data_IF_929767285822
#
_entry.id   IF_929767285822
#
_cell.length_a   1.000
_cell.length_b   1.000
_cell.length_c   1.000
_cell.angle_alpha   90.00
_cell.angle_beta   90.00
_cell.angle_gamma   90.00
#
_symmetry.space_group_name_H-M   'P 1'
#
loop_
_entity.id
_entity.type
_entity.pdbx_description
1 polymer ?
#
# COMPACT_ATOMS: atom_id res chain seq x y z
N UNK A 1 48.82 19.19 4.06
CA UNK A 1 48.06 17.87 4.04
C UNK A 1 46.52 18.10 4.10
N UNK A 2 46.13 18.12 3.50
CA UNK A 2 44.52 18.78 3.86
C UNK A 2 43.59 17.31 4.31
N UNK A 3 43.31 16.59 4.91
CA UNK A 3 42.50 15.79 5.17
C UNK A 3 41.45 15.63 4.25
N UNK A 4 40.97 15.18 3.29
CA UNK A 4 39.30 15.88 2.52
C UNK A 4 39.14 14.85 3.79
N UNK A 5 38.06 15.70 4.00
CA UNK A 5 36.32 15.15 4.90
C UNK A 5 36.15 14.22 3.82
N UNK A 6 35.79 13.20 5.15
CA UNK A 6 35.48 11.71 4.53
C UNK A 6 33.92 11.67 5.07
N UNK A 7 32.92 11.51 4.27
CA UNK A 7 31.99 11.57 4.26
C UNK A 7 31.20 10.07 4.56
N UNK A 8 31.96 9.38 4.35
CA UNK A 8 31.42 7.79 4.16
C UNK A 8 31.54 7.62 5.24
N UNK A 9 33.18 7.76 6.40
CA UNK A 9 33.28 7.74 7.39
C UNK A 9 32.25 8.59 8.64
N UNK A 10 31.63 9.41 8.48
CA UNK A 10 31.19 10.63 9.27
C UNK A 10 29.51 9.94 9.06
N UNK A 11 29.50 9.35 7.88
CA UNK A 11 27.83 8.22 8.06
C UNK A 11 28.01 7.24 8.51
N UNK A 12 28.87 6.37 8.79
CA UNK A 12 29.60 5.07 9.41
C UNK A 12 29.04 5.43 11.00
N UNK A 13 30.27 6.46 11.44
CA UNK A 13 30.14 6.39 13.00
C UNK A 13 29.24 7.38 13.18
N UNK A 14 28.02 7.96 12.69
CA UNK A 14 26.81 8.62 12.77
C UNK A 14 27.13 9.70 13.41
N UNK A 15 28.37 10.46 12.66
CA UNK A 15 28.69 11.88 13.39
C UNK A 15 27.99 13.02 13.03
N UNK A 16 27.10 13.29 13.59
CA UNK A 16 26.26 14.41 12.80
C UNK A 16 26.59 15.59 12.97
N UNK A 17 27.89 16.11 14.46
CA UNK A 17 28.56 17.30 14.15
C UNK A 17 29.30 17.34 13.12
N UNK A 18 30.44 16.23 12.74
CA UNK A 18 30.87 16.28 11.33
C UNK A 18 30.24 16.79 10.37
N UNK A 19 28.86 15.77 9.96
CA UNK A 19 28.31 15.84 8.97
C UNK A 19 27.32 17.22 8.55
N UNK A 20 27.30 18.26 9.98
CA UNK A 20 26.55 19.33 9.70
C UNK A 20 27.91 20.10 9.32
N UNK A 21 29.26 20.18 10.51
CA UNK A 21 29.80 20.98 9.54
C UNK A 21 30.15 20.91 7.79
N UNK A 22 29.99 19.49 7.66
CA UNK A 22 30.23 19.10 5.76
C UNK A 22 29.49 19.98 5.61
N UNK A 23 28.73 19.83 6.03
CA UNK A 23 26.87 20.73 5.04
C UNK A 23 27.27 22.40 4.68
N UNK A 24 28.03 22.63 5.52
CA UNK A 24 28.64 24.11 5.03
C UNK A 24 30.28 24.12 4.67
N UNK A 25 30.40 23.04 3.90
CA UNK A 25 31.87 23.27 3.27
C UNK A 25 32.02 24.16 2.23
N UNK A 26 32.82 24.44 1.72
CA UNK A 26 33.36 25.32 0.34
C UNK A 26 32.79 24.35 -0.68
N UNK A 27 32.96 23.09 -0.60
CA UNK A 27 32.98 22.48 -1.79
C UNK A 27 31.11 21.55 -2.01
N UNK A 28 31.22 21.93 -3.06
CA UNK A 28 29.51 21.28 -3.17
C UNK A 28 29.41 19.92 -3.32
N UNK A 29 30.44 19.37 -3.68
CA UNK A 29 30.26 17.90 -3.44
C UNK A 29 30.06 17.25 -2.17
N UNK A 30 31.24 17.58 -1.21
CA UNK A 30 30.88 17.92 -0.15
C UNK A 30 30.09 18.04 0.66
N UNK A 31 29.10 19.18 1.03
CA UNK A 31 27.72 19.56 0.93
C UNK A 31 26.78 18.43 0.51
N UNK A 32 26.76 18.19 -1.01
CA UNK A 32 25.68 16.74 -1.08
C UNK A 32 25.96 15.96 -0.77
N UNK A 33 26.80 15.46 -0.24
CA UNK A 33 27.02 14.02 0.23
C UNK A 33 26.98 14.14 1.69
N UNK A 34 27.05 15.33 2.40
CA UNK A 34 26.88 15.22 4.09
C UNK A 34 25.33 15.66 4.05
N UNK A 35 24.31 16.36 2.91
CA UNK A 35 22.78 16.22 2.89
C UNK A 35 22.55 14.62 3.06
N UNK A 36 23.12 14.24 1.98
CA UNK A 36 22.63 12.79 1.67
C UNK A 36 22.95 11.76 2.94
N UNK A 37 23.71 12.07 3.71
CA UNK A 37 24.37 11.02 4.87
C UNK A 37 23.69 11.48 5.96
N UNK A 38 23.31 12.97 5.70
CA UNK A 38 22.19 12.84 7.17
C UNK A 38 20.64 12.75 6.89
N UNK A 39 20.66 12.87 5.52
CA UNK A 39 18.97 11.94 5.38
C UNK A 39 18.73 10.30 6.10
N UNK A 40 19.83 9.91 5.80
CA UNK A 40 20.37 8.28 6.09
C UNK A 40 20.77 7.93 8.10
N UNK A 41 21.05 9.32 8.05
CA UNK A 41 21.97 9.29 9.77
C UNK A 41 19.99 9.29 10.71
N UNK A 42 19.55 10.18 10.03
CA UNK A 42 17.89 10.51 10.57
C UNK A 42 17.85 11.55 11.83
N UNK A 43 19.21 11.92 12.29
CA UNK A 43 19.36 12.62 13.59
C UNK A 43 18.39 13.94 13.70
N UNK A 44 17.76 14.61 14.87
CA UNK A 44 17.07 15.22 15.27
C UNK A 44 18.42 17.11 15.20
N UNK A 45 19.17 16.41 15.38
CA UNK A 45 20.46 17.69 15.41
C UNK A 45 20.57 18.16 14.11
N UNK A 46 20.63 17.25 13.66
CA UNK A 46 20.65 17.85 11.95
C UNK A 46 19.25 18.77 11.18
N UNK A 47 18.70 19.28 12.22
CA UNK A 47 16.83 19.80 11.74
C UNK A 47 17.38 21.27 11.23
N UNK A 48 17.80 21.92 12.15
CA UNK A 48 17.99 23.28 11.90
C UNK A 48 19.41 23.74 11.17
N UNK A 49 20.36 22.53 10.87
CA UNK A 49 21.14 22.68 9.27
C UNK A 49 20.56 22.51 8.00
N UNK A 50 19.49 21.64 8.11
CA UNK A 50 18.74 21.27 7.05
C UNK A 50 18.16 22.14 6.98
N UNK A 51 17.42 23.09 7.50
CA UNK A 51 16.49 24.02 7.31
C UNK A 51 17.45 25.24 6.39
N UNK A 52 18.54 25.59 7.38
CA UNK A 52 19.35 26.01 6.39
C UNK A 52 19.92 25.88 5.22
N UNK A 53 20.14 24.84 4.88
CA UNK A 53 20.54 24.39 3.58
C UNK A 53 19.41 24.53 2.76
N UNK A 54 18.15 24.21 3.06
CA UNK A 54 17.03 24.65 2.20
C UNK A 54 17.19 26.00 1.41
N UNK A 55 17.43 27.19 2.32
CA UNK A 55 16.76 28.33 2.34
C UNK A 55 18.45 29.23 1.54
N UNK A 56 19.18 28.33 1.18
CA UNK A 56 20.41 28.97 0.64
C UNK A 56 20.59 29.90 -0.34
N UNK A 57 20.39 31.01 -0.63
CA UNK A 57 20.27 32.28 -1.83
C UNK A 57 21.37 32.50 -2.15
N UNK A 58 22.22 32.39 -1.46
CA UNK A 58 23.91 33.34 -1.81
C UNK A 58 24.90 32.28 -2.99
N UNK A 59 24.78 31.27 -3.42
CA UNK A 59 25.18 30.97 -4.55
C UNK A 59 24.76 29.80 -5.79
N UNK A 60 24.18 31.32 -6.37
CA UNK A 60 23.42 31.36 -7.86
C UNK A 60 24.66 31.08 -9.36
N UNK A 61 25.44 30.42 -8.70
CA UNK A 61 26.71 30.61 -9.88
C UNK A 61 26.50 28.96 -10.88
N UNK A 62 26.04 27.64 -9.92
CA UNK A 62 26.31 26.31 -10.24
C UNK A 62 24.60 25.67 -10.08
N UNK A 63 24.46 25.99 -11.35
CA UNK A 63 22.27 25.80 -11.06
C UNK A 63 22.29 24.51 -10.33
N UNK A 64 22.92 23.22 -11.11
CA UNK A 64 22.26 21.92 -11.16
C UNK A 64 22.82 21.33 -10.03
N UNK A 65 23.63 21.78 -9.08
CA UNK A 65 24.47 21.26 -7.78
C UNK A 65 24.03 21.49 -6.48
N UNK A 66 23.43 22.68 -6.61
CA UNK A 66 22.36 23.41 -6.11
C UNK A 66 21.68 22.56 -5.45
N UNK A 67 20.57 22.32 -5.90
CA UNK A 67 19.41 21.96 -6.46
C UNK A 67 19.40 20.07 -5.16
N UNK A 68 20.07 19.47 -6.05
CA UNK A 68 20.52 18.47 -5.18
C UNK A 68 20.68 18.37 -3.71
N UNK A 69 21.19 19.71 -3.40
CA UNK A 69 21.46 19.34 -1.93
C UNK A 69 20.23 19.97 -0.96
N UNK A 70 19.07 20.80 -1.61
CA UNK A 70 17.81 21.25 -1.09
C UNK A 70 17.08 20.10 -1.29
N UNK A 71 17.09 19.22 -2.29
CA UNK A 71 16.45 17.89 -2.45
C UNK A 71 16.64 17.31 -1.11
N UNK A 72 17.98 16.95 -0.95
CA UNK A 72 18.25 15.74 -0.36
C UNK A 72 17.76 16.19 1.54
N UNK A 73 17.91 17.95 1.46
CA UNK A 73 17.72 18.50 2.91
C UNK A 73 16.79 18.42 2.82
N UNK A 74 15.39 18.48 1.58
CA UNK A 74 13.64 18.17 2.21
C UNK A 74 13.27 16.77 2.56
N UNK A 75 14.08 15.65 2.07
CA UNK A 75 13.98 14.23 1.88
C UNK A 75 14.21 13.82 3.35
N UNK A 76 15.88 14.27 3.84
CA UNK A 76 16.37 14.88 5.05
C UNK A 76 14.96 15.12 6.14
N UNK A 77 14.64 15.96 6.23
CA UNK A 77 13.43 16.92 7.10
C UNK A 77 12.78 16.26 7.23
N UNK A 78 11.73 15.48 5.72
CA UNK A 78 10.85 14.28 5.94
C UNK A 78 10.71 13.14 6.85
N UNK A 79 11.91 12.51 6.30
CA UNK A 79 12.67 11.32 7.19
C UNK A 79 12.48 11.16 8.21
N UNK A 80 13.43 12.82 9.23
CA UNK A 80 13.58 12.83 10.32
C UNK A 80 12.20 13.36 11.38
N UNK A 81 11.10 13.70 10.90
CA UNK A 81 9.96 13.99 11.04
C UNK A 81 9.55 15.31 12.26
N UNK A 82 10.63 16.09 11.94
CA UNK A 82 10.48 17.59 13.34
C UNK A 82 9.69 18.40 12.46
N UNK A 83 8.59 18.54 13.43
CA UNK A 83 7.18 19.88 12.88
C UNK A 83 7.92 21.36 12.59
N UNK A 84 8.97 21.16 12.83
CA UNK A 84 10.15 22.79 12.94
C UNK A 84 10.49 22.70 11.32
N UNK A 85 10.13 21.54 11.00
CA UNK A 85 10.73 21.44 9.64
C UNK A 85 9.07 22.55 8.25
N UNK A 86 8.10 22.35 8.94
CA UNK A 86 7.21 22.32 8.45
C UNK A 86 7.02 23.79 7.43
N UNK A 87 7.31 25.23 8.07
CA UNK A 87 7.12 26.21 7.50
C UNK A 87 8.02 26.50 6.12
N UNK A 88 9.15 25.80 6.62
CA UNK A 88 10.16 26.06 5.80
C UNK A 88 10.25 25.29 4.35
N UNK A 89 9.61 23.57 4.77
CA UNK A 89 9.76 22.66 3.42
C UNK A 89 8.02 23.43 2.54
N UNK A 90 7.36 24.28 3.64
CA UNK A 90 6.21 25.50 2.84
C UNK A 90 6.77 25.97 1.62
N UNK A 91 7.51 26.76 2.33
CA UNK A 91 8.59 27.82 1.38
C UNK A 91 9.37 27.68 0.45
N UNK A 92 9.73 26.45 0.50
CA UNK A 92 10.62 25.56 -0.60
C UNK A 92 9.13 25.04 -1.75
N UNK A 93 8.66 24.44 -0.94
CA UNK A 93 7.23 24.02 -1.81
C UNK A 93 6.76 24.57 -2.62
N UNK A 94 6.38 26.26 -2.42
CA UNK A 94 5.73 26.86 -2.53
C UNK A 94 6.98 27.99 -3.92
N UNK A 95 8.38 27.98 -3.48
CA UNK A 95 8.96 29.01 -4.56
C UNK A 95 10.38 28.61 -4.90
N UNK A 96 10.20 27.07 -4.14
CA UNK A 96 11.54 27.04 -4.92
C UNK A 96 11.90 26.53 -7.02
N UNK A 97 12.54 27.54 -7.49
CA UNK A 97 13.10 27.04 -9.15
C UNK A 97 13.27 25.84 -9.38
N UNK A 98 13.66 24.94 -8.93
CA UNK A 98 13.59 23.57 -8.97
C UNK A 98 12.67 22.36 -9.04
N UNK A 99 11.72 22.01 -9.77
CA UNK A 99 10.65 21.18 -9.73
C UNK A 99 11.14 19.91 -8.97
N UNK A 100 12.42 19.61 -8.81
CA UNK A 100 12.45 18.29 -7.78
C UNK A 100 12.54 18.65 -6.46
N UNK A 101 13.13 19.75 -5.99
CA UNK A 101 13.12 20.64 -4.57
C UNK A 101 11.66 20.48 -4.49
N UNK A 102 10.98 21.37 -5.48
CA UNK A 102 9.22 21.31 -4.55
C UNK A 102 8.39 20.12 -4.40
N UNK A 103 8.79 18.93 -5.26
CA UNK A 103 8.35 17.31 -5.37
C UNK A 103 8.96 17.10 -3.82
N UNK A 104 10.36 17.54 -3.27
CA UNK A 104 10.88 16.36 -2.12
C UNK A 104 10.31 17.06 -1.12
N UNK A 105 10.05 19.18 -1.41
CA UNK A 105 9.31 19.42 0.17
C UNK A 105 8.03 18.61 0.02
N UNK A 106 6.73 18.45 -1.29
CA UNK A 106 5.54 17.84 -0.91
C UNK A 106 5.59 17.17 -0.32
N UNK A 107 6.73 16.22 -0.89
CA UNK A 107 6.75 14.88 -0.04
C UNK A 107 7.01 14.46 1.62
N UNK A 108 7.96 15.36 2.00
CA UNK A 108 8.01 15.41 3.20
C UNK A 108 7.02 15.70 4.06
N UNK A 109 6.33 16.91 3.14
CA UNK A 109 4.81 17.76 4.22
C UNK A 109 4.14 16.27 4.39
N UNK A 110 3.78 15.74 3.19
CA UNK A 110 2.85 14.36 3.52
C UNK A 110 3.42 13.53 4.59
N UNK A 111 4.66 13.28 4.69
CA UNK A 111 4.96 12.46 5.75
C UNK A 111 5.21 12.56 7.28
N UNK A 112 5.13 14.55 7.34
CA UNK A 112 4.98 14.89 8.51
C UNK A 112 3.73 14.83 9.04
N UNK A 113 2.45 14.50 8.01
CA UNK A 113 1.09 14.43 8.16
C UNK A 113 0.56 15.87 8.99
N UNK A 114 0.78 16.72 9.21
CA UNK A 114 0.61 17.85 9.46
C UNK A 114 -0.30 18.52 8.92
N UNK A 115 -1.69 18.69 9.58
CA UNK A 115 -2.82 19.50 8.63
C UNK A 115 -2.56 20.73 8.58
N UNK A 116 -1.28 21.48 9.38
CA UNK A 116 -1.50 22.67 8.54
C UNK A 116 -0.59 22.74 7.17
N UNK A 117 -0.07 21.61 6.34
CA UNK A 117 0.33 21.88 5.56
C UNK A 117 -0.65 21.43 4.12
N UNK A 118 -2.18 21.79 4.97
CA UNK A 118 -3.01 21.59 3.56
C UNK A 118 -3.47 22.11 2.44
N UNK A 119 -3.42 23.46 3.09
CA UNK A 119 -3.75 24.40 1.95
C UNK A 119 -2.60 24.83 0.95
N UNK A 120 -1.20 24.51 1.39
CA UNK A 120 -0.06 24.44 0.87
C UNK A 120 0.17 23.54 -0.32
N UNK A 121 -0.26 22.28 0.17
CA UNK A 121 -0.47 21.00 -0.62
C UNK A 121 -1.64 21.35 -1.81
N UNK A 122 -2.59 21.71 -1.35
CA UNK A 122 -3.86 22.05 -2.15
C UNK A 122 -3.39 23.14 -3.43
N UNK A 123 -2.70 24.26 -2.89
CA UNK A 123 -2.25 24.45 -3.84
C UNK A 123 -0.61 24.15 -4.45
N UNK A 124 -0.13 23.38 -4.57
CA UNK A 124 0.47 22.47 -5.27
C UNK A 124 0.09 21.24 -6.38
N UNK A 125 -1.24 20.85 -5.96
CA UNK A 125 -2.10 20.46 -6.97
C UNK A 125 -2.03 20.72 -8.09
N UNK A 126 -1.45 22.40 -8.45
CA UNK A 126 -1.71 23.27 -9.52
C UNK A 126 -0.28 23.72 -9.82
N UNK A 127 0.78 22.91 -9.79
CA UNK A 127 1.85 23.17 -10.37
C UNK A 127 2.23 22.82 -11.30
N UNK A 128 3.03 23.65 -12.50
CA UNK A 128 3.06 23.28 -13.62
C UNK A 128 3.94 21.45 -14.17
N UNK A 129 5.00 21.28 -13.18
CA UNK A 129 5.01 19.55 -12.95
C UNK A 129 4.61 19.09 -12.47
N UNK A 130 3.87 18.27 -13.37
CA UNK A 130 3.24 16.83 -12.94
C UNK A 130 3.33 16.26 -12.08
N UNK A 131 5.19 15.86 -11.54
CA UNK A 131 5.41 15.30 -10.72
C UNK A 131 5.25 15.83 -9.09
N UNK A 132 5.43 17.19 -9.34
CA UNK A 132 4.89 17.82 -7.83
C UNK A 132 3.77 17.44 -7.85
N UNK A 133 2.82 17.94 -8.49
CA UNK A 133 1.32 17.44 -8.76
C UNK A 133 0.99 16.27 -7.96
N UNK A 134 1.55 15.21 -8.75
CA UNK A 134 0.93 13.98 -7.76
C UNK A 134 1.50 13.29 -6.83
N UNK A 135 3.07 14.57 -5.93
CA UNK A 135 3.14 14.38 -4.98
C UNK A 135 2.38 15.13 -3.78
N UNK A 136 2.00 16.22 -4.32
CA UNK A 136 1.13 17.08 -3.69
C UNK A 136 -0.43 16.04 -3.33
N UNK A 137 -1.05 15.48 -4.59
CA UNK A 137 -1.79 14.42 -4.32
C UNK A 137 -1.81 13.15 -3.60
N UNK A 138 -0.61 12.40 -3.38
CA UNK A 138 -0.53 11.73 -2.76
C UNK A 138 -0.15 11.88 -0.74
N UNK A 139 0.68 12.96 -0.84
CA UNK A 139 0.77 13.44 0.79
C UNK A 139 -0.81 14.16 1.33
N UNK A 140 -1.22 15.05 0.23
CA UNK A 140 -3.01 15.28 0.93
C UNK A 140 -3.74 13.65 1.05
N UNK A 141 -3.64 12.74 0.12
CA UNK A 141 -4.25 11.41 1.27
C UNK A 141 -3.09 10.81 2.08
N UNK A 142 -2.27 11.09 2.72
CA UNK A 142 -1.63 10.70 3.42
C UNK A 142 -2.29 11.67 5.06
N UNK A 143 -2.23 12.66 4.84
CA UNK A 143 -2.54 13.88 5.47
C UNK A 143 -3.97 13.45 6.18
N UNK A 144 -4.77 13.36 4.93
CA UNK A 144 -6.35 12.76 5.03
C UNK A 144 -7.49 13.80 4.97
N UNK A 145 -6.89 15.22 5.45
CA UNK A 145 -7.91 16.19 5.80
C UNK A 145 -8.79 16.00 4.39
N UNK A 146 -10.14 15.97 4.53
CA UNK A 146 -11.50 16.30 3.55
C UNK A 146 -11.32 17.65 3.24
N UNK A 147 -10.84 18.62 3.71
CA UNK A 147 -10.96 19.95 3.17
C UNK A 147 -9.94 19.38 2.13
N UNK A 148 -9.50 18.82 1.73
CA UNK A 148 -8.49 18.69 -0.13
C UNK A 148 -9.73 18.35 -0.92
N UNK A 149 -10.33 16.98 -0.53
CA UNK A 149 -11.53 16.22 -1.43
C UNK A 149 -11.60 16.89 -2.21
N UNK A 150 -12.32 18.38 -2.76
CA UNK A 150 -12.63 19.21 -3.65
C UNK A 150 -11.72 19.35 -4.75
N UNK A 151 -10.49 19.69 -4.16
CA UNK A 151 -9.27 20.06 -5.16
C UNK A 151 -8.88 18.22 -5.93
N UNK A 152 -8.69 17.39 -4.82
CA UNK A 152 -8.66 16.14 -5.95
C UNK A 152 -9.33 15.56 -6.38
N UNK A 153 -10.63 15.89 -6.63
CA UNK A 153 -11.97 15.52 -7.43
C UNK A 153 -11.48 16.29 -8.91
N UNK A 154 -11.30 17.82 -8.66
CA UNK A 154 -10.44 18.25 -9.96
C UNK A 154 -8.81 17.88 -10.48
N UNK A 155 -8.22 17.60 -9.46
CA UNK A 155 -7.07 16.73 -10.01
C UNK A 155 -7.34 15.10 -10.54
N UNK A 156 -8.55 14.14 -10.72
CA UNK A 156 -9.29 13.27 -11.67
C UNK A 156 -9.41 14.05 -13.32
N UNK A 157 -9.35 15.05 -13.06
CA UNK A 157 -9.48 15.88 -14.76
C UNK A 157 -8.10 15.94 -15.42
N UNK A 158 -7.10 15.81 -14.41
CA UNK A 158 -5.76 16.25 -14.69
C UNK A 158 -5.24 15.63 -16.32
N UNK A 159 -4.40 16.10 -17.17
CA UNK A 159 -3.66 15.59 -18.08
C UNK A 159 -2.87 14.77 -18.00
N UNK A 160 -2.07 14.25 -17.16
CA UNK A 160 -1.22 13.42 -16.37
C UNK A 160 -1.92 12.28 -15.53
N UNK A 161 -1.77 11.41 -16.21
CA UNK A 161 -2.33 9.95 -15.21
C UNK A 161 -1.46 9.39 -14.34
N UNK A 162 -0.57 10.10 -14.42
CA UNK A 162 0.02 9.89 -12.76
C UNK A 162 -0.68 10.57 -11.57
N UNK A 163 -0.98 12.23 -12.20
CA UNK A 163 -1.72 12.54 -10.93
C UNK A 163 -3.49 11.90 -10.91
N UNK A 164 -4.09 11.57 -11.83
CA UNK A 164 -5.26 11.18 -11.51
C UNK A 164 -5.45 9.98 -10.92
N UNK A 165 -4.32 8.73 -10.79
CA UNK A 165 -4.00 7.88 -10.50
C UNK A 165 -3.76 8.41 -8.70
N UNK A 166 -2.99 9.21 -8.51
CA UNK A 166 -3.30 9.86 -7.04
C UNK A 166 -3.93 10.24 -6.47
N UNK A 167 -4.67 10.79 -7.02
CA UNK A 167 -5.78 11.77 -6.94
C UNK A 167 -7.14 10.67 -6.63
N UNK A 168 -7.19 9.54 -7.58
CA UNK A 168 -7.87 8.43 -6.82
C UNK A 168 -7.45 7.72 -5.58
N UNK A 169 -6.41 7.64 -5.42
CA UNK A 169 -5.77 7.15 -3.95
C UNK A 169 -6.07 7.20 -3.21
N UNK A 170 -6.07 9.03 -3.13
CA UNK A 170 -6.50 9.87 -2.31
C UNK A 170 -7.87 9.97 -1.72
N UNK A 171 -8.63 10.26 -2.49
CA UNK A 171 -10.04 9.91 -2.51
C UNK A 171 -10.56 9.01 -1.63
N UNK A 172 -9.97 7.61 -2.21
CA UNK A 172 -10.44 6.25 -1.33
C UNK A 172 -9.73 5.94 -0.44
N UNK A 173 -8.55 6.50 0.43
CA UNK A 173 -8.09 6.76 1.31
C UNK A 173 -8.85 7.66 2.51
N UNK A 174 -9.45 8.99 1.54
CA UNK A 174 -9.81 9.80 2.44
C UNK A 174 -11.44 9.56 3.08
N UNK A 175 -12.03 8.68 2.06
CA UNK A 175 -13.90 8.06 2.00
C UNK A 175 -14.51 9.34 2.32
N UNK A 176 -14.25 10.07 1.31
CA UNK A 176 -15.04 11.53 0.80
C UNK A 176 -16.28 10.97 0.05
N UNK A 177 -17.31 10.99 0.10
CA UNK A 177 -18.70 10.66 -0.54
C UNK A 177 -18.65 11.62 -1.58
N UNK A 178 -18.24 12.67 -1.32
CA UNK A 178 -18.48 14.04 -2.78
C UNK A 178 -17.76 13.29 -4.10
N UNK A 179 -17.24 12.57 -3.88
CA UNK A 179 -15.89 11.80 -4.86
C UNK A 179 -16.87 10.71 -5.64
N UNK A 180 -17.61 10.13 -5.15
CA UNK A 180 -18.38 9.02 -5.63
C UNK A 180 -18.90 9.32 -7.36
N UNK A 181 -19.73 10.37 -7.91
CA UNK A 181 -19.79 10.76 -9.03
C UNK A 181 -18.45 11.03 -9.82
N UNK A 182 -17.72 11.05 -9.90
CA UNK A 182 -16.58 11.50 -10.57
C UNK A 182 -15.42 10.32 -10.31
N UNK A 183 -15.39 9.27 -9.29
CA UNK A 183 -14.90 8.19 -9.21
C UNK A 183 -15.30 7.26 -10.29
N UNK A 184 -16.81 7.36 -10.50
CA UNK A 184 -17.65 6.47 -11.43
C UNK A 184 -17.19 6.65 -12.86
N UNK A 185 -17.22 8.09 -13.08
CA UNK A 185 -16.85 8.73 -14.75
C UNK A 185 -15.35 7.54 -15.00
N UNK A 186 -14.55 8.26 -13.65
CA UNK A 186 -12.56 7.59 -13.70
C UNK A 186 -12.65 5.93 -13.82
N UNK A 187 -13.76 5.25 -14.04
CA UNK A 187 -13.97 3.98 -13.97
C UNK A 187 -13.46 4.02 -15.78
N UNK A 188 -14.11 4.76 -16.66
CA UNK A 188 -13.85 4.77 -18.36
C UNK A 188 -12.55 5.33 -18.33
N UNK A 189 -11.62 5.79 -17.56
CA UNK A 189 -10.65 6.73 -17.87
C UNK A 189 -9.29 5.63 -19.08
N UNK A 190 -8.67 6.51 -20.13
CA UNK A 190 -7.82 5.80 -20.77
C UNK A 190 -6.81 5.04 -20.32
N UNK A 191 -6.62 5.28 -18.84
CA UNK A 191 -5.28 4.25 -18.42
C UNK A 191 -6.10 3.18 -17.85
N UNK A 192 -5.26 2.59 -17.33
CA UNK A 192 -5.76 1.22 -16.51
C UNK A 192 -5.27 1.08 -15.14
N UNK A 193 -4.21 1.91 -15.15
CA UNK A 193 -3.63 2.24 -13.37
C UNK A 193 -5.17 3.45 -12.75
N UNK A 194 -5.42 4.10 -13.45
CA UNK A 194 -6.37 5.11 -12.79
C UNK A 194 -7.68 5.04 -13.22
N UNK A 195 -7.91 3.65 -13.91
CA UNK A 195 -9.23 2.69 -13.43
C UNK A 195 -9.60 2.03 -12.41
N UNK A 196 -8.21 1.07 -12.38
CA UNK A 196 -8.14 0.44 -11.17
C UNK A 196 -8.14 0.62 -9.76
N UNK A 197 -7.54 1.91 -9.93
CA UNK A 197 -7.30 2.87 -8.55
C UNK A 197 -9.08 3.75 -8.37
N UNK A 198 -9.11 4.17 -9.29
CA UNK A 198 -10.95 4.45 -9.06
C UNK A 198 -11.52 3.48 -8.55
N UNK A 199 -11.95 2.04 -9.03
CA UNK A 199 -12.66 1.23 -8.42
C UNK A 199 -12.07 0.66 -7.13
N UNK A 200 -10.72 0.68 -6.78
CA UNK A 200 -10.27 0.00 -5.46
C UNK A 200 -10.73 1.18 -4.34
N UNK A 201 -10.75 3.00 -4.67
CA UNK A 201 -11.78 3.74 -4.00
C UNK A 201 -13.25 3.57 -3.72
N UNK A 202 -14.15 3.16 -4.81
CA UNK A 202 -15.70 3.26 -4.99
C UNK A 202 -15.18 2.19 -3.77
N UNK A 203 -14.51 0.89 -4.09
CA UNK A 203 -14.33 -0.39 -3.04
C UNK A 203 -14.23 0.33 -1.53
N UNK A 204 -13.29 1.02 -1.04
CA UNK A 204 -13.34 1.03 0.26
C UNK A 204 -14.43 2.38 0.26
N UNK A 205 -14.93 3.34 -0.20
CA UNK A 205 -16.21 4.01 0.30
C UNK A 205 -17.45 3.37 0.33
N UNK A 206 -17.43 1.60 0.34
CA UNK A 206 -18.50 0.39 0.58
C UNK A 206 -19.61 0.67 -0.23
N UNK A 207 -20.14 0.97 1.22
CA UNK A 207 -21.97 0.88 0.66
C UNK A 207 -22.36 2.59 0.43
N UNK A 208 -21.79 3.39 0.87
CA UNK A 208 -22.04 4.75 0.23
C UNK A 208 -22.02 4.98 -0.84
N UNK A 209 -20.99 3.99 -1.89
CA UNK A 209 -21.32 3.97 -3.14
C UNK A 209 -22.34 3.19 -4.03
N UNK A 210 -22.70 2.12 -3.17
CA UNK A 210 -24.15 1.35 -3.73
C UNK A 210 -25.22 1.92 -4.54
N UNK A 211 -25.76 2.59 -4.16
CA UNK A 211 -26.78 3.57 -4.78
C UNK A 211 -26.48 4.12 -6.02
N UNK A 212 -25.23 4.37 -6.44
CA UNK A 212 -24.72 5.11 -7.45
C UNK A 212 -24.18 4.28 -8.41
N UNK A 213 -23.79 3.05 -7.63
CA UNK A 213 -23.40 2.16 -8.72
C UNK A 213 -24.54 1.30 -9.11
N UNK A 214 -25.61 0.96 -8.44
CA UNK A 214 -27.06 0.41 -8.78
C UNK A 214 -27.37 1.27 -9.84
N UNK A 215 -27.09 2.63 -9.94
CA UNK A 215 -27.48 3.43 -10.63
C UNK A 215 -26.50 3.28 -12.20
N UNK A 216 -25.73 3.28 -11.82
CA UNK A 216 -24.49 2.55 -13.02
C UNK A 216 -24.66 1.31 -13.84
N UNK A 217 -25.39 0.28 -13.25
CA UNK A 217 -26.33 -0.52 -13.94
C UNK A 217 -26.67 -0.31 -15.23
N UNK A 218 -27.53 1.02 -15.15
CA UNK A 218 -28.47 1.26 -16.01
C UNK A 218 -27.90 2.09 -17.34
N UNK A 219 -26.80 1.71 -17.45
CA UNK A 219 -26.35 2.92 -18.06
C UNK A 219 -26.22 2.52 -19.19
N UNK A 220 -26.62 3.42 -20.25
CA UNK A 220 -26.35 2.82 -21.84
C UNK A 220 -25.02 2.18 -22.26
N UNK A 221 -23.86 2.46 -21.44
CA UNK A 221 -22.60 2.09 -21.94
C UNK A 221 -22.37 1.02 -21.22
N UNK A 222 -22.35 -0.37 -22.10
CA UNK A 222 -22.61 -1.47 -21.29
C UNK A 222 -20.67 -1.51 -20.53
N UNK A 223 -20.02 -1.01 -20.81
CA UNK A 223 -18.58 -1.26 -20.11
C UNK A 223 -18.78 -0.53 -18.80
N UNK A 224 -19.51 0.46 -18.77
CA UNK A 224 -20.03 0.98 -17.38
C UNK A 224 -20.83 0.22 -16.32
N UNK A 225 -21.70 -0.64 -17.13
CA UNK A 225 -22.54 -1.32 -16.28
C UNK A 225 -21.63 -3.07 -15.92
N UNK A 226 -20.77 -3.03 -16.66
CA UNK A 226 -19.68 -4.36 -16.33
C UNK A 226 -18.86 -4.01 -15.47
N UNK A 227 -18.48 -2.83 -15.26
CA UNK A 227 -16.98 -2.23 -14.61
C UNK A 227 -18.18 -1.82 -13.30
N UNK A 228 -19.28 -0.92 -12.92
CA UNK A 228 -20.14 -1.45 -11.77
C UNK A 228 -20.79 -2.47 -11.37
N UNK A 229 -21.15 -3.51 -12.05
CA UNK A 229 -20.90 -4.72 -11.55
C UNK A 229 -19.63 -5.11 -10.57
N UNK A 230 -18.47 -5.40 -11.11
CA UNK A 230 -17.18 -5.48 -10.54
C UNK A 230 -17.37 -4.56 -8.93
N UNK A 231 -17.44 -3.99 -9.55
CA UNK A 231 -17.46 -3.15 -7.81
C UNK A 231 -18.33 -3.52 -7.16
N UNK A 232 -19.18 -3.43 -7.11
CA UNK A 232 -20.57 -3.83 -6.63
C UNK A 232 -20.19 -5.55 -5.93
N UNK A 233 -19.59 -6.33 -6.98
CA UNK A 233 -19.17 -7.66 -6.00
C UNK A 233 -17.54 -7.54 -5.47
N UNK A 234 -17.08 -6.81 -5.44
CA UNK A 234 -16.35 -6.33 -4.64
C UNK A 234 -16.76 -5.54 -2.90
N UNK A 235 -17.59 -5.11 -3.15
CA UNK A 235 -18.44 -4.01 -1.80
C UNK A 235 -18.95 -5.62 -1.08
N UNK A 236 -19.63 -5.92 -1.60
CA UNK A 236 -20.64 -7.17 -1.33
C UNK A 236 -21.67 -7.31 -0.71
N UNK A 237 -22.23 -6.01 -0.57
CA UNK A 237 -23.59 -5.91 0.52
C UNK A 237 -25.03 -6.70 -0.45
N UNK A 238 -25.84 -6.26 0.58
CA UNK A 238 -27.01 -6.87 0.25
C UNK A 238 -27.61 -6.45 -0.83
N UNK A 239 -27.52 -4.90 -1.22
CA UNK A 239 -27.86 -4.08 -2.01
C UNK A 239 -27.61 -4.47 -3.46
N UNK A 240 -26.22 -4.98 -3.61
CA UNK A 240 -25.02 -5.12 -4.22
C UNK A 240 -25.51 -6.68 -4.83
N UNK A 241 -25.73 -7.44 -3.92
CA UNK A 241 -26.51 -8.83 -4.15
C UNK A 241 -27.84 -8.62 -5.43
N UNK A 242 -28.50 -8.18 -4.94
CA UNK A 242 -30.11 -8.02 -5.22
C UNK A 242 -29.67 -7.46 -6.10
N UNK A 243 -29.34 -6.02 -6.59
CA UNK A 243 -29.21 -5.46 -8.01
C UNK A 243 -28.24 -7.04 -9.01
N UNK A 244 -27.27 -7.26 -8.52
CA UNK A 244 -26.76 -8.28 -9.53
C UNK A 244 -27.17 -9.72 -9.76
N UNK A 245 -28.65 -10.27 -9.12
CA UNK A 245 -29.62 -10.91 -9.34
C UNK A 245 -29.87 -10.52 -10.18
N UNK A 246 -30.89 -9.50 -10.42
CA UNK A 246 -31.75 -8.30 -11.24
C UNK A 246 -30.34 -8.65 -12.90
N UNK A 247 -29.70 -8.28 -12.92
CA UNK A 247 -28.38 -8.28 -14.01
C UNK A 247 -28.91 -9.38 -14.78
N UNK A 248 -29.03 -10.58 -13.99
CA UNK A 248 -29.15 -12.39 -14.87
C UNK A 248 -30.71 -12.58 -14.50
N UNK A 249 -31.12 -12.12 -14.35
CA UNK A 249 -32.98 -12.27 -14.25
C UNK A 249 -33.83 -11.57 -15.22
N UNK A 250 -34.85 -12.20 -15.64
CA UNK A 250 -35.17 -11.90 -16.90
C UNK A 250 -36.19 -10.98 -16.87
N UNK A 251 -35.89 -9.82 -18.12
CA UNK A 251 -35.55 -9.67 -19.07
C UNK A 251 -33.83 -9.49 -18.43
N UNK A 252 -32.97 -10.12 -19.15
CA UNK A 252 -31.65 -9.82 -18.85
C UNK A 252 -30.85 -8.99 -19.61
N UNK A 253 -29.97 -8.23 -18.88
CA UNK A 253 -28.79 -7.75 -19.62
C UNK A 253 -28.38 -8.25 -21.00
N UNK A 254 -28.41 -7.69 -22.00
CA UNK A 254 -28.30 -8.36 -23.44
C UNK A 254 -26.99 -8.16 -23.74
N UNK A 255 -25.49 -7.40 -22.87
CA UNK A 255 -24.83 -7.79 -23.49
C UNK A 255 -23.49 -8.69 -22.40
N UNK A 256 -23.26 -9.85 -22.69
CA UNK A 256 -22.69 -11.06 -22.69
C UNK A 256 -21.41 -10.58 -21.29
N UNK A 257 -20.83 -9.61 -21.55
CA UNK A 257 -19.63 -9.41 -20.52
C UNK A 257 -20.30 -8.65 -19.40
N UNK A 258 -21.54 -7.91 -19.42
CA UNK A 258 -22.32 -7.38 -18.19
C UNK A 258 -22.64 -8.44 -17.51
N UNK A 259 -23.26 -9.99 -18.40
CA UNK A 259 -23.87 -10.78 -17.74
C UNK A 259 -22.66 -11.49 -16.49
N UNK A 260 -21.86 -11.91 -17.54
CA UNK A 260 -20.41 -12.81 -16.89
C UNK A 260 -19.35 -11.76 -15.79
N UNK A 261 -19.55 -10.75 -15.71
CA UNK A 261 -19.29 -9.78 -14.34
C UNK A 261 -19.93 -9.77 -13.73
N UNK A 262 -21.37 -9.94 -13.56
CA UNK A 262 -22.12 -10.07 -12.62
C UNK A 262 -22.52 -11.68 -11.99
N UNK A 263 -22.38 -12.28 -12.74
CA UNK A 263 -21.88 -13.89 -12.32
C UNK A 263 -20.83 -13.83 -11.68
N UNK A 264 -19.38 -13.85 -12.20
CA UNK A 264 -18.34 -13.25 -11.29
C UNK A 264 -18.34 -12.96 -9.92
N UNK A 265 -19.29 -11.49 -10.07
CA UNK A 265 -19.63 -10.58 -9.07
C UNK A 265 -20.60 -11.47 -7.55
N UNK A 266 -21.40 -12.42 -8.24
CA UNK A 266 -22.00 -12.74 -7.44
C UNK A 266 -21.40 -13.91 -6.43
N UNK A 267 -20.46 -14.87 -7.77
CA UNK A 267 -19.75 -15.77 -6.93
C UNK A 267 -18.40 -15.11 -6.10
N UNK A 268 -18.17 -14.09 -6.18
CA UNK A 268 -17.48 -13.04 -5.20
C UNK A 268 -18.18 -12.91 -3.91
N UNK A 269 -19.31 -12.64 -3.61
CA UNK A 269 -20.32 -12.50 -2.75
C UNK A 269 -20.70 -13.77 -2.04
N UNK A 270 -20.71 -14.67 -2.45
CA UNK A 270 -20.60 -16.07 -1.76
C UNK A 270 -21.98 -16.37 -1.38
N UNK A 271 -22.97 -15.51 -1.70
CA UNK A 271 -24.58 -15.77 -0.83
C UNK A 271 -24.95 -17.33 -1.93
N UNK A 272 -26.19 -17.81 -1.26
CA UNK A 272 -26.61 -18.76 -1.84
C UNK A 272 -27.98 -18.44 -2.92
N UNK A 273 -28.63 -16.92 -2.15
CA UNK A 273 -29.44 -16.23 -2.99
C UNK A 273 -29.18 -16.02 -4.59
N UNK A 274 -28.14 -15.80 -4.74
CA UNK A 274 -27.52 -16.05 -5.83
C UNK A 274 -27.77 -17.15 -6.84
N UNK A 275 -27.65 -18.12 -6.09
CA UNK A 275 -27.64 -19.82 -6.99
C UNK A 275 -28.87 -20.02 -8.10
N UNK A 276 -29.67 -19.52 -7.95
CA UNK A 276 -31.31 -19.76 -8.90
C UNK A 276 -31.02 -18.95 -10.19
N UNK A 277 -30.45 -17.77 -10.10
CA UNK A 277 -29.84 -16.96 -11.37
C UNK A 277 -28.24 -17.27 -12.17
N UNK A 278 -27.44 -17.86 -10.89
CA UNK A 278 -26.43 -18.45 -11.97
C UNK A 278 -26.70 -19.86 -12.44
N UNK A 279 -27.82 -20.62 -11.86
CA UNK A 279 -28.36 -22.04 -12.62
C UNK A 279 -28.45 -21.67 -13.64
N UNK A 280 -29.59 -20.97 -13.88
CA UNK A 280 -29.78 -20.13 -14.93
C UNK A 280 -28.98 -19.04 -16.29
N UNK A 281 -27.92 -19.12 -15.89
CA UNK A 281 -26.99 -18.61 -16.65
C UNK A 281 -26.42 -19.10 -17.12
N UNK A 282 -25.89 -20.68 -16.64
CA UNK A 282 -25.51 -22.18 -17.09
C UNK A 282 -25.56 -22.06 -18.39
N UNK A 283 -27.34 -21.83 -18.80
CA UNK A 283 -27.85 -22.12 -20.04
C UNK A 283 -27.88 -20.58 -21.01
N UNK A 284 -26.45 -20.05 -20.74
CA UNK A 284 -26.73 -18.57 -21.06
C UNK A 284 -25.95 -18.95 -22.65
N UNK A 285 -26.03 -17.72 -23.75
CA UNK A 285 -25.83 -18.38 -25.49
C UNK A 285 -24.39 -18.21 -25.57
N UNK A 286 -23.65 -17.41 -24.81
CA UNK A 286 -22.48 -17.25 -24.60
C UNK A 286 -21.59 -17.97 -23.68
N UNK A 287 -20.94 -18.59 -24.39
CA UNK A 287 -19.26 -19.55 -23.20
C UNK A 287 -19.25 -18.92 -21.89
N UNK A 288 -18.89 -17.57 -22.30
CA UNK A 288 -18.29 -16.58 -21.30
C UNK A 288 -19.26 -16.64 -20.02
N UNK A 289 -20.43 -16.45 -20.24
CA UNK A 289 -21.59 -16.46 -19.33
C UNK A 289 -21.86 -17.50 -18.43
N UNK A 290 -21.34 -18.77 -19.22
CA UNK A 290 -21.80 -19.93 -18.61
C UNK A 290 -20.66 -20.00 -17.56
N UNK A 291 -19.34 -20.04 -18.39
CA UNK A 291 -18.16 -20.54 -17.38
C UNK A 291 -17.49 -19.22 -16.21
N UNK A 292 -18.26 -18.07 -16.19
CA UNK A 292 -18.29 -17.65 -14.87
C UNK A 292 -19.49 -17.94 -14.15
N UNK A 293 -20.70 -18.47 -14.23
CA UNK A 293 -21.70 -19.43 -13.38
C UNK A 293 -21.20 -20.36 -12.81
N UNK A 294 -20.38 -21.14 -13.59
CA UNK A 294 -20.26 -22.60 -13.24
C UNK A 294 -18.95 -21.60 -11.85
N UNK A 295 -17.93 -21.37 -12.21
CA UNK A 295 -16.92 -20.92 -11.08
C UNK A 295 -17.57 -20.22 -10.01
N UNK A 296 -19.15 -19.27 -10.20
CA UNK A 296 -19.68 -18.77 -9.04
C UNK A 296 -20.31 -19.67 -8.59
N UNK A 297 -21.07 -20.47 -8.94
CA UNK A 297 -21.54 -21.82 -8.28
C UNK A 297 -21.05 -23.01 -7.68
N UNK A 298 -19.50 -23.43 -7.71
CA UNK A 298 -19.04 -23.68 -7.38
C UNK A 298 -17.51 -22.85 -5.84
N UNK A 299 -17.76 -21.62 -6.75
CA UNK A 299 -17.28 -20.90 -4.95
C UNK A 299 -18.51 -20.54 -3.93
N UNK A 300 -19.89 -20.43 -4.51
CA UNK A 300 -20.75 -20.39 -3.33
C UNK A 300 -21.00 -21.91 -2.74
N UNK A 301 -21.08 -23.15 -3.19
CA UNK A 301 -21.51 -24.09 -3.35
C UNK A 301 -20.06 -24.95 -2.02
N UNK A 302 -18.56 -24.44 -2.36
CA UNK A 302 -17.93 -24.91 -1.84
C UNK A 302 -17.66 -24.44 0.01
N UNK A 303 -18.22 -25.79 0.79
CA UNK A 303 -18.30 -25.71 2.26
C UNK A 303 -17.37 -24.77 2.56
N UNK A 304 -17.84 -23.76 3.49
CA UNK A 304 -17.16 -22.94 4.20
C UNK A 304 -16.36 -23.95 5.53
N UNK A 305 -14.88 -24.31 4.89
CA UNK A 305 -13.94 -25.26 5.84
C UNK A 305 -13.94 -24.53 7.31
N UNK A 306 -14.69 -25.49 8.51
CA UNK A 306 -13.75 -24.56 9.62
C UNK A 306 -12.61 -25.02 9.74
N UNK A 307 -11.59 -23.96 9.82
CA UNK A 307 -10.09 -24.54 10.21
C UNK A 307 -10.52 -24.19 11.66
N UNK A 308 -9.79 -25.98 11.95
CA UNK A 308 -10.02 -25.90 13.30
C UNK A 308 -8.68 -25.50 14.14
N UNK A 309 -8.36 -24.95 14.97
CA UNK A 309 -7.27 -24.59 15.89
C UNK A 309 -7.22 -25.43 17.24
N UNK A 310 -6.33 -26.45 16.77
CA UNK A 310 -5.53 -27.29 18.00
C UNK A 310 -4.41 -26.47 18.70
N UNK A 311 -4.82 -26.65 20.38
CA UNK A 311 -3.99 -25.40 21.34
C UNK A 311 -3.81 -27.01 22.50
N UNK A 312 -2.21 -27.12 22.25
CA UNK A 312 -1.58 -28.11 23.27
C UNK A 312 -0.88 -27.31 24.19
N UNK A 313 -1.41 -28.08 25.65
CA UNK A 313 -0.78 -27.66 26.81
C UNK A 313 1.07 -27.01 27.30
N UNK A 314 1.81 -27.75 25.63
CA UNK A 314 3.01 -27.05 25.54
C UNK A 314 3.46 -25.53 25.15
N UNK A 315 2.31 -25.38 24.94
CA UNK A 315 2.10 -23.25 24.16
C UNK A 315 2.30 -23.73 22.62
N UNK A 316 1.87 -24.98 21.98
CA UNK A 316 1.80 -25.15 20.48
C UNK A 316 0.80 -25.12 19.88
N UNK A 317 0.41 -24.28 19.00
CA UNK A 317 -0.75 -24.18 17.98
C UNK A 317 -0.52 -24.54 17.12
N UNK A 318 -1.46 -25.05 16.26
CA UNK A 318 -1.56 -26.19 15.14
C UNK A 318 -2.91 -25.36 14.56
N UNK A 319 -2.79 -25.53 12.82
CA UNK A 319 -4.25 -24.92 12.06
C UNK A 319 -4.36 -26.64 11.34
N UNK A 320 -5.43 -27.27 11.33
CA UNK A 320 -5.89 -28.64 10.55
C UNK A 320 -6.51 -27.86 9.67
N UNK A 321 -6.09 -28.16 7.81
CA UNK A 321 -6.49 -28.12 6.63
C UNK A 321 -7.44 -29.68 5.65
N UNK A 322 -7.87 -29.50 5.36
CA UNK A 322 -8.85 -31.11 4.88
C UNK A 322 -8.73 -31.06 3.59
N UNK A 323 -8.15 -30.47 2.45
CA UNK A 323 -8.31 -30.78 0.89
C UNK A 323 -6.62 -30.38 -0.01
N UNK A 324 -6.69 -31.28 -0.60
CA UNK A 324 -5.56 -31.47 -1.44
C UNK A 324 -5.32 -30.23 -2.82
N UNK A 325 -4.05 -30.40 -3.52
CA UNK A 325 -4.27 -28.83 -4.20
C UNK A 325 -3.89 -29.27 -6.26
N UNK A 326 -4.20 -28.52 -6.77
CA UNK A 326 -3.93 -28.60 -8.37
C UNK A 326 -3.39 -27.08 -8.57
N UNK A 327 -3.60 -27.43 -10.59
CA UNK A 327 -1.97 -26.24 -10.89
C UNK A 327 -2.68 -25.47 -12.41
N UNK A 328 -2.69 -24.24 -12.33
CA UNK A 328 -3.01 -23.34 -13.91
C UNK A 328 -2.40 -22.31 -14.09
N UNK A 329 -1.84 -21.93 -15.09
CA UNK A 329 -0.95 -20.70 -15.97
C UNK A 329 -1.85 -19.76 -16.31
N UNK A 330 -1.39 -18.52 -16.82
CA UNK A 330 -0.32 -18.18 -16.91
C UNK A 330 0.07 -16.59 -17.15
N UNK A 331 1.31 -16.00 -17.31
CA UNK A 331 1.29 -14.73 -17.83
C UNK A 331 1.26 -13.32 -17.06
N UNK A 332 1.86 -12.36 -17.03
CA UNK A 332 2.15 -10.72 -16.32
C UNK A 332 1.06 -10.67 -14.87
N UNK A 333 1.96 -9.71 -14.59
CA UNK A 333 1.46 -9.73 -12.97
C UNK A 333 1.09 -10.11 -11.64
N UNK A 334 1.94 -11.26 -11.44
CA UNK A 334 1.87 -12.38 -10.16
C UNK A 334 0.21 -13.30 -10.40
N UNK A 335 0.32 -14.90 -10.45
CA UNK A 335 -0.40 -15.55 -9.81
C UNK A 335 -0.21 -16.90 -8.96
N UNK A 336 -0.41 -16.92 -7.84
CA UNK A 336 0.26 -18.32 -7.28
C UNK A 336 -1.02 -18.97 -6.56
N UNK A 337 -0.86 -20.31 -6.28
CA UNK A 337 -1.40 -20.93 -5.70
C UNK A 337 -0.70 -22.53 -5.92
N UNK A 338 -0.93 -23.29 -4.70
CA UNK A 338 -0.20 -24.81 -4.37
C UNK A 338 -0.67 -25.66 -3.47
N UNK A 339 0.22 -27.08 -3.36
CA UNK A 339 0.50 -27.61 -2.61
C UNK A 339 0.05 -29.79 -2.29
N UNK A 340 0.79 -29.97 -2.01
CA UNK A 340 0.66 -31.39 -1.12
C UNK A 340 2.20 -31.83 -0.90
N UNK A 341 3.03 -32.33 0.21
CA UNK A 341 2.23 -33.52 1.10
C UNK A 341 3.09 -32.95 2.20
N UNK A 342 2.35 -33.47 3.97
CA UNK A 342 1.39 -34.43 4.05
C UNK A 342 0.81 -33.97 5.68
N UNK A 343 0.35 -34.48 6.22
CA UNK A 343 0.07 -34.64 7.58
C UNK A 343 -1.18 -33.63 7.71
N UNK A 344 -1.87 -32.84 7.04
CA UNK A 344 -2.44 -31.75 7.13
C UNK A 344 -3.09 -30.94 8.18
N UNK A 345 -1.83 -30.44 8.94
CA UNK A 345 -1.70 -29.38 10.19
C UNK A 345 -0.25 -29.01 9.47
N UNK A 346 -0.04 -27.79 10.21
CA UNK A 346 1.76 -27.08 10.73
C UNK A 346 0.93 -26.48 11.76
N UNK A 347 2.70 -26.43 12.92
CA UNK A 347 2.52 -26.68 14.08
C UNK A 347 3.41 -25.13 13.88
N UNK A 348 3.14 -23.88 15.10
CA UNK A 348 3.85 -23.25 15.85
C UNK A 348 4.63 -23.14 17.24
N UNK A 349 5.94 -23.69 17.63
CA UNK A 349 6.28 -23.28 19.11
C UNK A 349 6.43 -21.98 19.17
N UNK A 350 6.01 -21.34 20.81
CA UNK A 350 6.24 -20.42 21.23
C UNK A 350 7.36 -20.59 22.85
N UNK A 351 8.30 -19.77 22.49
CA UNK A 351 9.49 -19.47 23.79
C UNK A 351 9.06 -18.37 24.15
N UNK A 352 9.35 -18.30 25.54
CA UNK A 352 8.52 -17.33 26.36
C UNK A 352 9.41 -16.80 27.22
N UNK A 353 9.55 -15.51 26.62
CA UNK A 353 10.72 -14.80 27.70
C UNK A 353 9.61 -13.62 28.86
N UNK A 354 9.52 -14.04 30.10
CA UNK A 354 8.97 -13.30 30.99
C UNK A 354 9.16 -11.59 30.93
N UNK A 355 7.72 -11.38 31.59
CA UNK A 355 7.71 -10.11 31.89
C UNK A 355 7.14 -9.44 30.82
N UNK A 356 5.80 -9.82 30.04
CA UNK A 356 4.98 -8.69 29.18
C UNK A 356 3.61 -9.37 30.36
N UNK A 357 2.43 -8.31 30.19
CA UNK A 357 1.25 -8.71 30.50
C UNK A 357 0.09 -9.46 29.72
N UNK A 358 -0.81 -10.66 30.33
CA UNK A 358 -1.04 -11.85 29.39
C UNK A 358 -1.58 -11.48 28.25
N UNK A 359 -1.28 -11.60 27.06
CA UNK A 359 -2.24 -11.72 25.78
C UNK A 359 -2.27 -13.34 26.07
N UNK A 360 -3.60 -13.94 26.24
CA UNK A 360 -4.03 -14.83 26.21
C UNK A 360 -3.91 -15.87 25.18
N UNK A 361 -3.39 -17.36 25.38
CA UNK A 361 -3.40 -18.24 23.97
C UNK A 361 -4.54 -18.22 23.00
N UNK A 362 -5.55 -17.67 23.18
CA UNK A 362 -7.07 -17.72 22.76
C UNK A 362 -6.75 -16.35 21.90
N UNK A 363 -6.66 -15.53 23.16
CA UNK A 363 -6.18 -13.97 22.22
C UNK A 363 -5.24 -14.10 20.93
N UNK A 364 -4.20 -14.56 20.81
CA UNK A 364 -3.41 -14.46 19.61
C UNK A 364 -3.45 -15.84 18.89
N UNK A 365 -4.79 -16.57 19.20
CA UNK A 365 -5.07 -17.65 18.13
C UNK A 365 -5.80 -16.90 17.49
N UNK A 366 -6.54 -16.10 18.27
CA UNK A 366 -7.69 -14.63 17.09
C UNK A 366 -6.73 -14.24 16.19
N UNK A 367 -5.64 -13.69 16.56
CA UNK A 367 -5.11 -12.88 15.55
C UNK A 367 -4.38 -13.74 14.85
N UNK A 368 -3.81 -15.06 14.90
CA UNK A 368 -3.44 -15.60 14.17
C UNK A 368 -4.06 -15.90 13.06
N UNK A 369 -5.68 -16.59 12.89
CA UNK A 369 -6.71 -16.35 12.10
C UNK A 369 -6.46 -15.21 10.97
N UNK A 370 -6.74 -14.02 11.78
CA UNK A 370 -6.89 -12.86 10.96
C UNK A 370 -5.05 -12.81 9.64
N UNK A 371 -4.45 -12.76 10.73
CA UNK A 371 -2.58 -12.41 9.90
C UNK A 371 -2.71 -13.62 8.93
N UNK A 372 -2.55 -14.75 9.13
CA UNK A 372 -1.82 -15.91 8.19
C UNK A 372 -2.24 -16.63 7.08
N UNK A 373 -3.75 -17.02 7.26
CA UNK A 373 -4.56 -18.33 6.29
C UNK A 373 -3.43 -19.23 5.59
N UNK A 374 -2.03 -19.10 6.40
CA UNK A 374 -1.45 -20.83 6.08
C UNK A 374 0.33 -20.94 6.32
N UNK A 375 0.67 -21.58 6.47
CA UNK A 375 1.85 -22.06 7.02
C UNK A 375 2.87 -23.08 6.04
N UNK A 376 4.08 -22.98 5.92
CA UNK A 376 5.40 -24.15 5.42
C UNK A 376 6.56 -23.14 4.92
N UNK A 377 7.21 -23.02 6.09
CA UNK A 377 8.50 -22.13 6.25
C UNK A 377 9.70 -22.90 7.02
N UNK A 378 10.78 -22.70 6.63
CA UNK A 378 12.16 -22.92 7.20
C UNK A 378 12.86 -21.71 7.40
N UNK A 379 13.44 -21.17 8.96
CA UNK A 379 14.50 -20.23 9.21
C UNK A 379 15.66 -20.37 8.82
N UNK A 380 16.06 -19.82 7.70
CA UNK A 380 17.51 -20.00 6.87
C UNK A 380 18.51 -18.75 7.43
N UNK A 381 17.74 -17.99 8.30
CA UNK A 381 18.90 -16.91 9.04
C UNK A 381 18.73 -16.10 10.02
N UNK A 382 19.38 -16.23 11.03
CA UNK A 382 19.25 -15.38 12.29
C UNK A 382 20.59 -14.53 12.46
N UNK A 383 20.40 -13.10 11.39
CA UNK A 383 21.19 -11.93 11.79
C UNK A 383 20.51 -11.25 12.62
N UNK A 384 21.27 -11.13 13.68
CA UNK A 384 21.11 -10.36 15.38
C UNK A 384 21.39 -9.07 14.64
N UNK A 385 19.74 -8.46 14.32
CA UNK A 385 20.11 -6.86 14.72
C UNK A 385 19.91 -6.65 15.89
N UNK A 386 20.98 -6.58 16.58
CA UNK A 386 20.30 -6.31 17.99
C UNK A 386 20.27 -4.83 18.45
N UNK A 387 20.77 -4.11 17.90
CA UNK A 387 20.48 -2.37 17.99
C UNK A 387 19.34 -1.93 18.64
N UNK A 388 18.17 -2.51 18.86
CA UNK A 388 16.95 -1.34 18.69
C UNK A 388 15.86 -2.17 19.55
N UNK A 389 16.22 -3.49 19.78
CA UNK A 389 14.94 -4.50 20.48
C UNK A 389 13.89 -4.80 19.56
N UNK A 390 14.36 -4.87 18.29
CA UNK A 390 13.39 -5.57 17.15
C UNK A 390 13.84 -7.30 17.01
N UNK A 391 13.08 -7.79 16.35
CA UNK A 391 13.33 -9.10 15.88
C UNK A 391 12.91 -9.74 14.58
N UNK A 392 14.03 -9.69 13.82
CA UNK A 392 13.18 -9.76 12.00
C UNK A 392 13.42 -11.23 12.02
N UNK A 393 12.46 -12.13 11.71
CA UNK A 393 12.66 -13.66 11.43
C UNK A 393 12.45 -13.56 10.01
N UNK A 394 13.20 -14.00 9.18
CA UNK A 394 13.16 -14.16 7.63
C UNK A 394 13.12 -15.95 7.23
N UNK A 395 11.74 -15.74 7.21
CA UNK A 395 11.57 -17.56 7.01
C UNK A 395 10.96 -18.15 5.31
N UNK A 396 12.47 -18.66 4.83
CA UNK A 396 12.46 -19.57 3.62
C UNK A 396 11.73 -20.42 3.27
N UNK A 397 10.99 -20.99 2.58
CA UNK A 397 10.18 -21.74 2.33
C UNK A 397 11.21 -22.56 0.68
N UNK A 398 11.94 -23.03 1.32
CA UNK A 398 12.57 -24.09 -0.09
C UNK A 398 10.96 -25.06 -0.59
N UNK A 399 11.26 -25.07 -1.81
CA UNK A 399 10.38 -26.41 -2.28
C UNK A 399 11.05 -26.80 -3.64
N UNK A 400 11.41 -27.84 -3.74
CA UNK A 400 12.77 -28.28 -4.93
C UNK A 400 12.21 -28.31 -5.94
N UNK A 401 10.96 -28.08 -6.60
CA UNK A 401 10.00 -28.50 -7.76
C UNK A 401 9.75 -26.96 -8.66
N UNK A 402 9.45 -25.65 -8.00
CA UNK A 402 9.25 -24.68 -8.49
C UNK A 402 10.48 -23.81 -8.01
N UNK A 403 10.80 -22.59 -8.58
CA UNK A 403 11.41 -21.37 -8.42
C UNK A 403 10.31 -20.68 -6.59
N UNK A 404 11.89 -20.77 -6.49
CA UNK A 404 11.56 -20.91 -4.14
C UNK A 404 10.55 -19.45 -4.51
N UNK A 405 9.84 -19.08 -3.33
CA UNK A 405 9.09 -18.82 -2.95
C UNK A 405 8.98 -17.99 -1.53
N UNK A 406 9.68 -17.19 -0.88
CA UNK A 406 9.68 -17.02 0.84
C UNK A 406 8.91 -15.93 0.83
N UNK A 407 8.26 -16.36 2.70
CA UNK A 407 7.40 -14.88 3.56
C UNK A 407 8.22 -14.80 4.45
N UNK A 408 8.56 -13.37 4.46
CA UNK A 408 9.27 -12.75 5.08
C UNK A 408 8.33 -12.15 6.56
N UNK A 409 8.48 -12.36 7.53
CA UNK A 409 7.90 -12.18 8.91
C UNK A 409 8.78 -11.00 9.55
N UNK A 410 8.37 -10.09 9.51
CA UNK A 410 8.96 -9.15 10.55
C UNK A 410 8.57 -8.69 11.89
N UNK A 411 8.99 -9.15 13.08
CA UNK A 411 8.36 -8.43 14.52
C UNK A 411 9.00 -7.23 15.40
N UNK A 412 8.12 -6.41 15.72
CA UNK A 412 8.58 -5.70 16.48
C UNK A 412 8.07 -5.20 17.64
N UNK A 413 8.76 -4.75 18.78
CA UNK A 413 8.02 -4.30 20.18
C UNK A 413 7.71 -2.80 20.28
N UNK A 414 6.56 -2.51 21.20
CA UNK A 414 6.23 -1.18 21.49
C UNK A 414 5.59 -1.06 22.94
N UNK A 415 6.58 -0.69 23.58
CA UNK A 415 5.86 -0.53 25.20
C UNK A 415 5.71 -2.25 25.41
N UNK A 416 4.39 -2.79 26.38
CA UNK A 416 4.43 -4.02 26.43
C UNK A 416 3.45 -4.78 25.50
N UNK A 417 3.55 -4.25 24.30
CA UNK A 417 2.79 -4.89 23.08
C UNK A 417 3.93 -5.70 22.16
N UNK A 418 3.59 -6.67 21.22
CA UNK A 418 4.00 -7.03 19.99
C UNK A 418 3.53 -7.13 18.94
N UNK A 419 3.93 -6.73 17.60
CA UNK A 419 3.46 -6.57 16.38
C UNK A 419 4.04 -7.08 15.48
N UNK A 420 3.41 -8.09 14.47
CA UNK A 420 3.83 -8.82 13.20
C UNK A 420 3.52 -8.39 11.76
N UNK A 421 3.85 -8.50 10.78
CA UNK A 421 3.67 -7.78 9.68
C UNK A 421 4.13 -9.23 8.82
N UNK A 422 4.08 -9.43 7.66
CA UNK A 422 4.57 -10.41 6.60
C UNK A 422 4.25 -9.79 5.35
N UNK A 423 5.38 -10.98 4.59
CA UNK A 423 5.44 -9.88 3.25
C UNK A 423 5.33 -11.82 2.54
N UNK A 424 4.96 -11.67 0.89
CA UNK A 424 5.14 -13.21 -0.09
C UNK A 424 5.87 -12.84 -1.34
N UNK A 425 6.93 -13.58 -1.79
CA UNK A 425 7.90 -13.04 -2.90
C UNK A 425 8.75 -13.36 -2.92
N UNK A 426 9.09 -13.41 -4.34
CA UNK A 426 10.53 -14.40 -5.07
C UNK A 426 11.77 -13.79 -4.16
N UNK A 427 12.54 -14.77 -3.66
CA UNK A 427 13.60 -14.33 -2.52
C UNK A 427 14.56 -13.16 -3.81
N UNK A 428 14.84 -13.17 -4.75
CA UNK A 428 15.85 -12.29 -5.54
C UNK A 428 14.68 -11.13 -5.24
N UNK A 429 13.93 -10.80 -5.04
CA UNK A 429 12.51 -9.53 -5.15
C UNK A 429 12.96 -9.02 -3.44
N UNK A 430 13.03 -10.21 -2.59
CA UNK A 430 13.72 -9.53 -1.07
C UNK A 430 14.75 -8.94 -1.01
N UNK A 431 16.27 -9.30 -1.39
CA UNK A 431 17.06 -9.16 -1.88
C UNK A 431 17.48 -7.74 -2.18
N UNK A 432 16.53 -7.72 -3.35
CA UNK A 432 16.48 -6.65 -4.68
C UNK A 432 15.85 -5.04 -3.13
N UNK A 433 14.76 -5.67 -2.67
CA UNK A 433 14.14 -4.83 -2.32
C UNK A 433 14.45 -4.42 -0.40
N UNK A 434 15.14 -5.15 -0.31
CA UNK A 434 15.80 -4.98 1.10
C UNK A 434 16.01 -3.32 2.27
N UNK A 435 16.16 -2.77 1.30
CA UNK A 435 16.31 -1.03 1.35
C UNK A 435 14.78 -0.87 1.69
N UNK A 436 13.78 -1.35 0.86
CA UNK A 436 12.34 -0.86 0.48
C UNK A 436 11.74 -1.42 1.67
N UNK A 437 11.94 -2.80 2.19
CA UNK A 437 11.50 -3.21 3.30
C UNK A 437 12.02 -2.77 4.37
N UNK A 438 13.22 -2.47 4.49
CA UNK A 438 14.04 -2.05 6.00
C UNK A 438 13.14 -0.05 6.08
N UNK A 439 13.08 0.45 4.85
CA UNK A 439 12.46 1.66 4.81
C UNK A 439 11.11 1.42 5.33
N UNK A 440 10.08 0.45 5.07
CA UNK A 440 8.86 0.24 5.78
C UNK A 440 9.01 -0.12 6.89
N UNK A 441 9.66 -0.89 7.45
CA UNK A 441 10.16 -0.73 9.00
C UNK A 441 10.50 0.04 9.76
N UNK A 442 11.61 1.03 8.91
CA UNK A 442 11.87 2.63 9.46
C UNK A 442 10.67 3.34 9.98
N UNK A 443 9.81 3.80 8.64
CA UNK A 443 8.49 4.09 8.41
C UNK A 443 7.50 3.94 9.07
N UNK A 444 7.35 2.75 10.32
CA UNK A 444 6.60 2.35 11.21
C UNK A 444 7.20 3.56 12.23
N UNK A 445 7.62 4.54 12.49
CA UNK A 445 7.88 5.29 12.91
C UNK A 445 6.70 5.57 13.88
N UNK A 446 6.82 4.94 15.59
CA UNK A 446 5.97 4.57 16.28
C UNK A 446 6.35 5.88 17.22
N UNK A 447 5.42 7.23 17.28
CA UNK A 447 6.00 7.87 18.50
C UNK A 447 5.53 7.37 19.49
N UNK A 448 6.28 7.49 20.06
CA UNK A 448 5.87 7.03 21.92
C UNK A 448 4.89 7.77 22.74
#
# INVERSE_FOLDING_TARGET
MDSKVNIEYLEEEKDVEGLVKALKDPDYILRKEAARALKRVGDERAVLPLIESLRYKTWHSDYVVLSAVRENSAEALGKIGDPQAIPFLIESMERDPDDEVRLKAAWALGELGDPSAVDALISALEDNNWSVRRNAANSLGIIGDKKAAPYLIKALEDNDWHVRKYAAVALGKMQDERAIPVLLETLDDEDADVRWKAMLALGKLGNSAVPALIKALQSKNWRMRAKAAEVLGKIGSEDALFALIEVLSKPSDCNRHVRGKAAEALGRIGDVRGLEVLRNAQRDEYKYVRDQADIAIQKILKPKKEVKILNYDNGEVSLDYSENWEMVSTSDAKKVLRGLYANNSISLSLNRNTDVEEISSQEFAEMLKDVFRMQGSEVIDERSFENYGMEIYEIYGENHEVTPTSILIVSFKKDNLLYYLWFVGDPVAFEEANEDIQLMVDSFYIYG
#
